data_IF_184679482180
#
_entry.id   IF_184679482180
#
_cell.length_a   1.000
_cell.length_b   1.000
_cell.length_c   1.000
_cell.angle_alpha   90.00
_cell.angle_beta   90.00
_cell.angle_gamma   90.00
#
_symmetry.space_group_name_H-M   'P 1'
#
loop_
_entity.id
_entity.type
_entity.pdbx_description
1 polymer ?
#
# COMPACT_ATOMS: atom_id res chain seq x y z
N UNK A 1 -5.25 -10.45 -9.80
CA UNK A 1 -6.58 -9.44 -9.88
C UNK A 1 -7.34 -10.20 -9.50
N UNK A 2 -8.01 -10.19 -8.46
CA UNK A 2 -9.02 -11.46 -8.00
C UNK A 2 -10.22 -11.17 -8.02
N UNK A 3 -10.69 -11.34 -9.10
CA UNK A 3 -12.51 -10.63 -9.48
C UNK A 3 -13.67 -11.60 -8.68
N UNK A 4 -13.20 -11.27 -7.21
CA UNK A 4 -14.47 -12.00 -6.45
C UNK A 4 -15.87 -11.78 -6.27
N UNK A 5 -16.31 -10.97 -6.79
CA UNK A 5 -17.53 -10.32 -7.20
C UNK A 5 -18.06 -11.01 -8.58
N UNK A 6 -17.67 -11.23 -9.54
CA UNK A 6 -17.72 -11.84 -11.10
C UNK A 6 -17.69 -13.58 -10.41
N UNK A 7 -16.47 -14.06 -9.88
CA UNK A 7 -16.70 -15.65 -9.44
C UNK A 7 -17.96 -15.66 -8.47
N UNK A 8 -18.51 -14.96 -7.62
CA UNK A 8 -19.70 -15.00 -6.80
C UNK A 8 -20.75 -15.31 -7.71
N UNK A 9 -20.57 -14.24 -8.76
CA UNK A 9 -22.49 -13.92 -9.34
C UNK A 9 -22.22 -15.27 -10.26
N UNK A 10 -21.15 -16.08 -10.63
CA UNK A 10 -21.04 -16.93 -11.50
C UNK A 10 -22.02 -17.93 -10.98
N UNK A 11 -21.24 -17.85 -9.79
CA UNK A 11 -21.66 -19.23 -8.50
C UNK A 11 -23.42 -19.28 -8.32
N UNK A 12 -23.60 -17.91 -8.07
CA UNK A 12 -25.20 -17.88 -7.33
C UNK A 12 -26.16 -18.26 -8.92
N UNK A 13 -25.47 -17.45 -10.16
CA UNK A 13 -26.14 -18.32 -11.29
C UNK A 13 -26.66 -19.40 -11.88
N UNK A 14 -25.28 -19.92 -11.05
CA UNK A 14 -25.05 -21.74 -11.17
C UNK A 14 -26.19 -22.60 -10.29
N UNK A 15 -26.37 -22.14 -9.25
CA UNK A 15 -27.15 -22.37 -8.19
C UNK A 15 -28.73 -21.66 -8.01
N UNK A 16 -29.24 -20.45 -8.96
CA UNK A 16 -30.17 -19.96 -8.89
C UNK A 16 -31.08 -20.99 -10.31
N UNK A 17 -30.18 -21.03 -11.42
CA UNK A 17 -30.36 -21.54 -12.34
C UNK A 17 -30.24 -23.27 -12.24
N UNK A 18 -30.17 -23.61 -11.42
CA UNK A 18 -29.98 -25.36 -11.45
C UNK A 18 -28.63 -26.10 -12.48
N UNK A 19 -27.98 -25.03 -12.47
CA UNK A 19 -26.74 -25.69 -13.52
C UNK A 19 -26.17 -26.77 -13.27
N UNK A 20 -25.72 -27.46 -14.44
CA UNK A 20 -24.51 -29.04 -14.07
C UNK A 20 -23.80 -28.46 -14.89
N UNK A 21 -22.34 -27.79 -14.78
CA UNK A 21 -21.08 -27.63 -15.33
C UNK A 21 -20.07 -28.47 -15.52
N UNK A 22 -19.96 -28.48 -16.90
CA UNK A 22 -18.90 -29.50 -17.03
C UNK A 22 -17.63 -28.62 -17.72
N UNK A 23 -16.61 -28.20 -17.20
CA UNK A 23 -15.79 -27.56 -17.58
C UNK A 23 -14.57 -28.31 -18.41
N UNK A 24 -14.21 -27.44 -19.62
CA UNK A 24 -13.32 -28.36 -20.84
C UNK A 24 -12.36 -27.58 -20.55
N UNK A 25 -11.06 -27.56 -20.17
CA UNK A 25 -9.88 -26.09 -20.78
C UNK A 25 -9.46 -27.02 -22.15
N UNK A 26 -9.32 -26.32 -23.17
CA UNK A 26 -8.73 -25.87 -24.34
C UNK A 26 -7.96 -25.00 -24.73
N UNK A 27 -6.69 -25.57 -25.06
CA UNK A 27 -5.23 -24.61 -25.94
C UNK A 27 -5.66 -23.77 -26.66
N UNK A 28 -5.75 -22.32 -26.77
CA UNK A 28 -5.81 -21.07 -27.37
C UNK A 28 -4.69 -21.47 -28.73
N UNK A 29 -5.44 -21.40 -29.87
CA UNK A 29 -5.04 -20.98 -30.97
C UNK A 29 -4.35 -22.43 -31.03
N UNK A 30 -5.51 -23.76 -31.17
CA UNK A 30 -4.76 -24.53 -31.10
C UNK A 30 -5.82 -25.39 -32.82
N UNK A 31 -6.38 -24.62 -33.22
CA UNK A 31 -7.45 -24.95 -34.22
C UNK A 31 -8.93 -25.41 -34.38
N UNK A 32 -9.31 -25.68 -32.55
CA UNK A 32 -10.79 -25.61 -32.42
C UNK A 32 -11.65 -24.55 -32.60
N UNK A 33 -12.65 -24.86 -33.91
CA UNK A 33 -13.16 -23.86 -34.61
C UNK A 33 -14.23 -22.92 -33.60
N UNK A 34 -14.45 -23.75 -32.63
CA UNK A 34 -15.75 -23.15 -31.08
C UNK A 34 -15.03 -22.19 -30.73
N UNK A 35 -13.73 -22.77 -30.21
CA UNK A 35 -12.94 -21.67 -29.11
C UNK A 35 -12.39 -20.61 -30.36
N UNK A 36 -11.76 -20.88 -31.32
CA UNK A 36 -11.34 -19.71 -31.92
C UNK A 36 -12.62 -18.65 -32.47
N UNK A 37 -13.76 -19.28 -33.30
CA UNK A 37 -15.05 -18.56 -33.18
C UNK A 37 -15.47 -17.56 -31.69
N UNK A 38 -15.34 -18.41 -30.83
CA UNK A 38 -15.61 -17.72 -29.23
C UNK A 38 -14.18 -16.75 -29.18
N UNK A 39 -13.35 -16.52 -28.84
CA UNK A 39 -11.73 -15.64 -29.22
C UNK A 39 -12.30 -14.37 -29.84
N UNK A 40 -12.69 -14.77 -31.39
CA UNK A 40 -12.99 -13.67 -31.55
C UNK A 40 -14.37 -12.86 -32.13
N UNK A 41 -15.49 -13.35 -31.39
CA UNK A 41 -16.26 -12.33 -30.89
C UNK A 41 -16.20 -12.03 -29.35
N UNK A 42 -14.89 -12.15 -28.62
CA UNK A 42 -14.71 -11.80 -27.49
C UNK A 42 -13.76 -10.63 -27.89
N UNK A 43 -12.83 -10.45 -29.33
CA UNK A 43 -12.14 -9.43 -29.39
C UNK A 43 -12.64 -8.38 -29.99
N UNK A 44 -14.20 -8.63 -30.92
CA UNK A 44 -14.99 -7.75 -31.12
C UNK A 44 -15.92 -6.82 -29.93
N UNK A 45 -15.97 -7.46 -29.16
CA UNK A 45 -16.66 -7.31 -28.00
C UNK A 45 -15.82 -6.26 -26.93
N UNK A 46 -14.51 -6.33 -26.92
CA UNK A 46 -13.63 -5.71 -26.70
C UNK A 46 -13.58 -4.17 -27.61
N UNK A 47 -13.57 -4.21 -28.48
CA UNK A 47 -12.87 -3.71 -30.16
C UNK A 47 -14.64 -2.76 -29.63
N UNK A 48 -15.55 -3.24 -29.54
CA UNK A 48 -16.93 -2.40 -29.50
C UNK A 48 -16.90 -1.11 -28.05
N UNK A 49 -16.46 -2.32 -27.19
CA UNK A 49 -16.10 -1.42 -25.62
C UNK A 49 -15.41 0.04 -26.00
N UNK A 50 -14.27 -0.43 -26.68
CA UNK A 50 -13.09 0.67 -26.79
C UNK A 50 -14.41 2.36 -26.88
N UNK A 51 -15.22 2.01 -28.14
CA UNK A 51 -15.78 3.12 -28.76
C UNK A 51 -17.12 3.54 -28.12
N UNK A 52 -17.72 2.45 -27.34
CA UNK A 52 -19.39 2.35 -26.41
C UNK A 52 -19.00 1.70 -24.80
N UNK A 53 -18.51 2.81 -23.79
CA UNK A 53 -18.48 2.36 -22.44
C UNK A 53 -19.49 1.85 -21.80
N UNK A 54 -21.11 1.55 -22.63
CA UNK A 54 -22.04 1.24 -21.99
C UNK A 54 -22.12 -0.51 -22.37
N UNK A 55 -21.04 -0.94 -23.09
CA UNK A 55 -20.89 -2.23 -23.51
C UNK A 55 -20.05 -2.89 -22.35
N UNK A 56 -19.15 -1.93 -21.74
CA UNK A 56 -18.38 -2.32 -20.18
C UNK A 56 -19.35 -2.84 -19.22
N UNK A 57 -18.90 -4.08 -18.54
CA UNK A 57 -20.24 -4.63 -17.50
C UNK A 57 -20.01 -3.53 -16.00
N UNK A 58 -20.96 -2.85 -15.85
CA UNK A 58 -20.94 -1.97 -14.56
C UNK A 58 -20.87 -3.75 -13.56
N UNK A 59 -19.56 -3.51 -12.84
CA UNK A 59 -19.66 -4.59 -11.54
C UNK A 59 -20.79 -3.98 -10.53
N UNK A 60 -21.00 -2.91 -9.88
CA UNK A 60 -22.07 -2.56 -9.40
C UNK A 60 -23.30 -2.95 -9.92
N UNK A 61 -23.81 -3.22 -10.93
CA UNK A 61 -25.34 -3.74 -11.51
C UNK A 61 -25.08 -5.17 -11.22
N UNK A 62 -23.96 -6.18 -10.98
CA UNK A 62 -24.24 -7.09 -10.40
C UNK A 62 -24.48 -7.35 -8.85
N UNK A 63 -25.99 -7.46 -8.42
CA UNK A 63 -26.46 -7.56 -7.52
C UNK A 63 -26.93 -8.94 -7.22
N UNK A 64 -25.55 -9.87 -6.66
CA UNK A 64 -26.16 -11.03 -6.66
C UNK A 64 -26.73 -10.90 -5.18
N UNK A 65 -28.10 -11.65 -4.98
CA UNK A 65 -28.92 -11.40 -3.90
C UNK A 65 -28.10 -12.70 -3.00
N UNK A 66 -27.48 -13.57 -3.82
CA UNK A 66 -26.84 -14.34 -2.51
C UNK A 66 -25.91 -14.28 -2.14
N UNK A 67 -25.01 -12.54 -2.17
CA UNK A 67 -23.99 -12.56 -1.97
C UNK A 67 -23.91 -12.72 -0.05
N UNK A 68 -22.65 -13.26 0.02
CA UNK A 68 -22.56 -14.01 1.84
C UNK A 68 -22.62 -12.44 2.73
N UNK A 69 -21.98 -11.51 2.24
CA UNK A 69 -21.96 -10.14 2.56
C UNK A 69 -23.55 -9.26 2.04
N UNK A 70 -24.03 -9.08 3.69
CA UNK A 70 -25.32 -8.04 2.99
C UNK A 70 -25.39 -6.25 2.58
N UNK A 71 -24.02 -6.60 2.42
CA UNK A 71 -23.45 -5.08 2.14
C UNK A 71 -22.42 -5.30 1.07
N UNK A 72 -22.11 -4.49 -0.12
CA UNK A 72 -21.05 -4.52 -1.47
C UNK A 72 -20.02 -3.25 -0.37
N UNK A 73 -18.61 -3.67 0.30
CA UNK A 73 -17.93 -2.57 0.73
C UNK A 73 -17.50 -1.38 -0.26
N UNK A 74 -17.34 0.08 -0.69
CA UNK A 74 -17.35 0.56 -1.33
C UNK A 74 -15.96 1.50 -0.68
N UNK A 75 -15.18 2.16 -1.79
CA UNK A 75 -14.07 3.08 -1.27
C UNK A 75 -13.92 4.44 -2.08
N UNK A 76 -14.22 5.72 -1.60
CA UNK A 76 -15.03 6.86 -2.86
C UNK A 76 -15.39 6.51 -3.91
N UNK A 77 -16.81 5.70 -3.78
CA UNK A 77 -17.73 5.49 -4.53
C UNK A 77 -17.04 4.27 -5.49
N UNK A 78 -15.74 3.81 -5.37
CA UNK A 78 -15.66 2.54 -5.94
C UNK A 78 -15.73 1.34 -5.24
N UNK A 79 -16.60 0.58 -5.76
CA UNK A 79 -16.18 -0.91 -4.97
C UNK A 79 -14.97 -1.89 -4.69
N UNK A 80 -14.77 -2.58 -3.49
CA UNK A 80 -14.03 -3.10 -3.23
C UNK A 80 -13.78 -4.60 -3.50
N UNK A 81 -13.51 -5.14 -5.20
CA UNK A 81 -13.50 -6.20 -5.42
C UNK A 81 -12.19 -6.39 -5.24
N UNK A 82 -11.70 -6.70 -4.11
CA UNK A 82 -10.19 -7.27 -3.65
C UNK A 82 -10.87 -8.28 -2.10
N UNK A 83 -9.94 -8.66 -1.20
CA UNK A 83 -10.15 -9.23 0.22
C UNK A 83 -10.18 -7.72 1.05
N UNK A 84 -11.10 -7.99 1.98
CA UNK A 84 -10.98 -6.83 2.49
C UNK A 84 -9.89 -6.30 3.27
N UNK A 85 -9.45 -7.11 4.09
CA UNK A 85 -8.11 -6.72 5.34
C UNK A 85 -7.10 -6.60 4.32
N UNK A 86 -6.72 -7.11 3.26
CA UNK A 86 -5.67 -6.98 2.49
C UNK A 86 -5.76 -5.55 1.72
N UNK A 87 -7.39 -5.04 1.15
CA UNK A 87 -7.20 -3.74 0.74
C UNK A 87 -7.09 -2.92 2.27
N UNK A 88 -7.97 -2.76 3.20
CA UNK A 88 -7.27 -1.85 4.41
C UNK A 88 -6.12 -2.13 4.53
N UNK A 89 -5.13 -3.00 4.78
CA UNK A 89 -3.95 -3.29 5.12
C UNK A 89 -3.07 -2.08 3.89
N UNK A 90 -3.81 -2.55 2.54
CA UNK A 90 -2.74 -1.37 1.40
C UNK A 90 -2.77 -0.47 1.82
N UNK A 91 -4.47 0.61 1.78
CA UNK A 91 -4.58 1.68 2.33
C UNK A 91 -3.74 2.46 3.60
N UNK A 92 -3.16 1.78 4.79
CA UNK A 92 -3.16 1.92 5.75
C UNK A 92 -1.50 2.15 5.93
N UNK A 93 -1.16 1.16 5.12
CA UNK A 93 0.24 0.98 4.66
C UNK A 93 0.73 2.21 3.84
N UNK A 94 -0.14 2.52 2.89
CA UNK A 94 0.13 3.72 1.33
C UNK A 94 -0.22 5.35 2.67
N UNK A 95 -1.27 5.08 3.81
CA UNK A 95 -1.41 6.01 4.14
C UNK A 95 -0.03 6.41 5.17
N UNK A 96 0.22 5.71 5.54
CA UNK A 96 1.80 5.50 6.96
C UNK A 96 3.02 5.69 5.73
N UNK A 97 3.47 5.52 4.58
CA UNK A 97 4.13 5.96 3.50
C UNK A 97 4.20 7.50 3.49
N UNK A 98 3.03 7.84 3.32
CA UNK A 98 2.82 9.22 2.94
C UNK A 98 3.01 9.71 3.95
N UNK A 99 2.64 9.73 5.14
CA UNK A 99 3.37 10.61 6.65
C UNK A 99 4.67 10.38 6.81
N UNK A 100 5.22 9.18 6.63
CA UNK A 100 6.65 8.90 6.45
C UNK A 100 7.22 9.95 5.26
N UNK A 101 6.26 10.41 4.10
CA UNK A 101 7.51 10.68 3.02
C UNK A 101 7.07 12.44 3.41
N UNK A 102 6.38 13.26 4.12
CA UNK A 102 6.02 14.44 4.76
C UNK A 102 6.62 14.93 5.79
N UNK A 103 7.29 13.83 6.41
CA UNK A 103 8.10 13.85 7.50
C UNK A 103 9.09 15.12 7.43
N UNK A 104 9.32 16.14 8.11
CA UNK A 104 9.76 17.53 7.54
C UNK A 104 11.56 16.92 7.43
N UNK A 105 11.99 16.30 8.58
CA UNK A 105 13.65 15.67 8.26
C UNK A 105 13.83 14.97 7.07
N UNK A 106 12.64 14.27 6.33
CA UNK A 106 12.90 13.37 5.32
C UNK A 106 12.34 13.88 4.25
N UNK A 107 11.75 15.14 4.00
CA UNK A 107 10.75 15.51 2.68
C UNK A 107 11.62 15.94 2.19
N UNK A 108 12.87 16.72 2.61
CA UNK A 108 13.44 16.80 1.35
C UNK A 108 14.60 15.84 0.54
N UNK A 109 14.51 14.83 1.26
CA UNK A 109 14.91 13.37 0.36
C UNK A 109 14.16 12.99 -0.79
N UNK A 110 12.99 13.46 -0.32
CA UNK A 110 11.47 12.51 -1.66
C UNK A 110 11.03 13.43 -2.42
N UNK A 111 11.97 14.97 -2.34
CA UNK A 111 11.94 16.04 -3.36
C UNK A 111 12.59 15.40 -4.78
N UNK A 112 12.00 16.08 -5.78
CA UNK A 112 12.29 15.31 -7.42
C UNK A 112 13.78 15.69 -7.95
N UNK A 113 13.97 16.93 -6.84
CA UNK A 113 15.69 17.50 -7.71
C UNK A 113 16.90 16.46 -7.19
N UNK A 114 16.62 15.44 -5.88
CA UNK A 114 17.36 14.77 -5.31
C UNK A 114 17.75 13.13 -5.61
N UNK A 115 16.75 12.96 -6.20
CA UNK A 115 16.52 11.02 -6.28
C UNK A 115 17.12 10.36 -6.54
N UNK A 116 18.38 10.37 -7.49
CA UNK A 116 18.87 9.74 -8.41
C UNK A 116 20.22 9.82 -8.29
N UNK A 117 21.27 10.94 -7.37
CA UNK A 117 22.85 11.07 -7.68
C UNK A 117 23.35 11.05 -6.09
N UNK A 118 22.73 11.53 -4.66
CA UNK A 118 23.10 11.99 -3.54
C UNK A 118 23.09 11.18 -2.94
N UNK A 119 22.34 10.47 -2.37
CA UNK A 119 22.05 9.22 -1.47
C UNK A 119 22.03 7.93 -2.15
N UNK A 120 22.86 7.06 -1.14
CA UNK A 120 23.31 5.84 -0.98
C UNK A 120 21.92 5.02 -0.29
N UNK A 121 20.60 4.79 -0.76
CA UNK A 121 19.66 4.05 -0.30
C UNK A 121 19.92 2.39 0.24
N UNK A 122 20.77 1.41 -0.63
CA UNK A 122 21.57 0.95 -0.60
C UNK A 122 21.86 0.28 0.72
N UNK A 123 23.11 1.07 0.91
CA UNK A 123 23.65 1.23 2.26
C UNK A 123 23.07 1.33 3.15
N UNK A 124 22.01 2.56 3.42
CA UNK A 124 21.17 3.10 4.18
C UNK A 124 20.31 1.88 5.06
N UNK A 125 19.62 0.62 4.28
CA UNK A 125 18.79 0.04 4.39
C UNK A 125 19.30 -1.35 4.69
N UNK A 126 20.60 -1.26 4.03
CA UNK A 126 21.96 -2.85 4.42
C UNK A 126 21.81 -2.09 6.16
N UNK A 127 22.60 -1.01 6.77
CA UNK A 127 22.57 -0.60 7.69
C UNK A 127 21.26 -0.95 9.20
N UNK A 128 19.97 -0.57 8.59
CA UNK A 128 18.69 -0.65 8.90
C UNK A 128 18.49 -2.08 9.33
N UNK A 129 18.25 -2.79 8.34
CA UNK A 129 18.46 -4.57 7.89
C UNK A 129 19.36 -5.13 9.08
N UNK A 130 20.80 -4.57 9.29
CA UNK A 130 21.53 -5.19 10.00
C UNK A 130 21.48 -5.03 11.60
N UNK A 131 20.08 -3.95 12.27
CA UNK A 131 19.97 -3.50 13.01
C UNK A 131 18.96 -4.72 13.26
N UNK A 132 18.13 -4.44 12.48
CA UNK A 132 16.86 -4.63 12.91
C UNK A 132 16.35 -6.48 12.19
N UNK A 133 17.49 -7.14 11.71
CA UNK A 133 17.68 -9.16 11.58
C UNK A 133 16.10 -9.47 11.10
N UNK A 134 15.50 -9.04 10.73
CA UNK A 134 13.94 -9.06 10.50
C UNK A 134 13.10 -8.95 11.81
N UNK A 135 13.86 -9.36 12.86
CA UNK A 135 12.77 -9.18 14.72
C UNK A 135 14.09 -8.34 15.48
N UNK A 136 13.25 -7.05 16.13
CA UNK A 136 13.59 -6.67 17.10
C UNK A 136 13.67 -7.75 18.44
N UNK A 137 14.61 -8.70 18.67
CA UNK A 137 14.62 -9.90 19.11
C UNK A 137 15.29 -9.51 20.61
N UNK A 138 15.57 -8.69 21.15
CA UNK A 138 16.77 -7.78 22.15
C UNK A 138 16.52 -6.59 22.67
N UNK A 139 15.98 -6.23 24.28
CA UNK A 139 16.67 -4.97 24.12
C UNK A 139 17.29 -4.28 23.90
N UNK A 140 18.66 -4.51 24.02
CA UNK A 140 19.76 -4.35 22.99
C UNK A 140 19.99 -3.78 21.91
N UNK A 141 19.18 -4.42 20.74
CA UNK A 141 19.10 -4.28 19.28
C UNK A 141 17.99 -3.03 19.36
N UNK A 142 17.29 -3.16 20.28
CA UNK A 142 15.76 -2.67 19.96
C UNK A 142 16.24 -0.76 20.24
N UNK A 143 17.17 -0.65 21.18
CA UNK A 143 18.11 0.56 21.67
C UNK A 143 18.88 1.05 20.50
N UNK A 144 19.60 0.43 19.98
CA UNK A 144 19.87 0.68 18.50
C UNK A 144 19.48 1.27 17.58
N UNK A 145 17.91 0.13 17.58
CA UNK A 145 17.39 0.57 16.55
C UNK A 145 16.48 1.91 16.70
N UNK A 146 16.11 2.32 17.93
CA UNK A 146 15.02 3.33 18.69
C UNK A 146 16.31 4.90 18.46
N UNK A 147 17.67 4.19 18.97
CA UNK A 147 18.42 5.43 18.76
C UNK A 147 18.80 6.05 17.67
N UNK A 148 19.08 5.03 16.26
CA UNK A 148 18.99 5.57 15.15
C UNK A 148 17.96 6.06 14.41
N UNK A 149 16.54 5.77 14.67
CA UNK A 149 15.10 6.18 14.84
C UNK A 149 15.51 8.22 14.93
N UNK A 150 15.44 7.97 16.47
CA UNK A 150 15.30 9.05 17.14
C UNK A 150 16.75 10.40 16.36
N UNK A 151 17.69 9.55 16.23
CA UNK A 151 19.11 10.71 15.40
C UNK A 151 18.57 10.83 13.97
N UNK A 152 17.61 10.19 13.27
CA UNK A 152 17.70 10.47 11.50
C UNK A 152 16.53 11.28 11.81
N UNK A 153 15.39 11.42 12.80
CA UNK A 153 14.09 11.96 12.75
C UNK A 153 14.36 13.18 13.77
N UNK A 154 15.84 13.63 14.63
CA UNK A 154 16.01 14.59 15.52
C UNK A 154 15.38 14.75 16.50
N UNK A 155 15.29 13.84 17.09
CA UNK A 155 14.24 13.25 18.06
C UNK A 155 14.80 13.06 19.68
N UNK A 156 16.20 13.40 19.34
CA UNK A 156 17.57 12.97 20.51
C UNK A 156 16.69 14.47 21.40
N UNK A 157 17.03 14.10 23.09
CA UNK A 157 16.80 14.86 23.49
C UNK A 157 18.03 15.89 23.96
N UNK A 158 18.30 16.82 22.58
CA UNK A 158 19.38 17.51 22.66
C UNK A 158 18.55 19.32 23.13
N UNK A 159 19.12 20.06 23.49
CA UNK A 159 18.78 21.36 24.12
C UNK A 159 17.78 22.24 23.21
N UNK A 160 17.82 22.22 21.81
CA UNK A 160 17.01 22.47 20.82
C UNK A 160 15.54 21.90 21.05
N UNK A 161 15.47 20.49 21.33
CA UNK A 161 14.40 19.86 21.54
C UNK A 161 13.59 20.02 22.71
N UNK A 162 14.92 20.09 23.80
CA UNK A 162 14.12 20.12 25.23
C UNK A 162 13.42 21.68 25.44
N UNK A 163 14.35 22.84 24.88
CA UNK A 163 13.94 23.63 24.71
C UNK A 163 12.15 24.09 24.36
N UNK A 164 11.78 23.33 23.37
CA UNK A 164 10.78 23.47 22.74
C UNK A 164 9.25 22.50 23.25
N UNK A 165 10.31 21.85 24.59
CA UNK A 165 9.21 20.55 25.18
C UNK A 165 8.92 21.84 26.66
N UNK A 166 9.69 22.64 27.42
CA UNK A 166 10.06 23.38 28.91
C UNK A 166 10.63 24.00 29.18
N UNK A 167 10.09 25.52 29.35
CA UNK A 167 11.08 26.32 29.24
C UNK A 167 12.28 26.74 30.67
N UNK A 168 11.88 25.24 30.99
CA UNK A 168 13.31 25.25 32.01
C UNK A 168 14.48 24.88 31.41
N UNK A 169 14.02 24.80 30.13
CA UNK A 169 15.87 24.09 29.45
C UNK A 169 16.10 25.76 28.71
N UNK A 170 15.41 26.66 29.04
CA UNK A 170 15.86 28.23 28.22
C UNK A 170 17.18 28.58 28.85
N UNK A 171 17.71 27.90 30.08
CA UNK A 171 18.97 28.94 30.51
C UNK A 171 19.68 27.80 30.67
N UNK A 172 19.73 26.46 30.01
CA UNK A 172 20.78 25.58 30.06
C UNK A 172 22.41 26.53 29.48
N UNK A 173 23.27 26.48 30.16
CA UNK A 173 24.34 27.19 30.10
C UNK A 173 25.37 25.93 28.97
N UNK A 174 25.90 25.65 27.93
CA UNK A 174 27.05 25.43 27.75
C UNK A 174 28.14 24.48 28.92
N UNK A 175 27.81 23.15 28.71
CA UNK A 175 28.32 22.16 30.41
C UNK A 175 30.33 22.27 30.09
N UNK A 176 30.53 22.28 28.42
CA UNK A 176 32.10 22.49 28.80
C UNK A 176 32.69 23.62 28.96
N UNK A 177 31.95 25.02 28.82
CA UNK A 177 32.73 27.02 29.15
C UNK A 177 31.98 27.09 30.39
N UNK A 178 30.41 26.58 30.38
CA UNK A 178 29.81 27.35 31.59
C UNK A 178 29.36 29.04 31.48
N UNK A 179 29.65 29.26 30.48
CA UNK A 179 29.45 30.88 30.55
C UNK A 179 28.96 30.90 29.13
N UNK A 180 28.28 30.67 27.87
CA UNK A 180 27.61 30.79 27.11
C UNK A 180 26.86 30.22 26.81
N UNK A 181 25.25 30.22 26.19
CA UNK A 181 23.85 29.23 26.68
C UNK A 181 24.42 28.18 25.44
N UNK A 182 24.16 26.85 25.63
CA UNK A 182 24.56 25.63 25.41
C UNK A 182 23.14 25.73 23.87
N UNK A 183 23.87 26.44 22.62
CA UNK A 183 24.13 26.52 21.44
C UNK A 183 24.18 25.29 21.00
N UNK A 184 23.37 25.01 19.60
CA UNK A 184 23.25 23.51 18.61
C UNK A 184 24.23 24.20 17.29
#
# INVERSE_FOLDING_TARGET
>A
MNNYIILFTIYDFIKTKSLTLNLHKVCGHSGNRWNDMADEIAKQGRDAASYNNDRIIDIRLLHSFSFPLTFLPVWNNISINRHIRSFTRLVADSLEEVQWSFNKYWSSYFEETFTTSRWHWGLFWQYVNSLNKGHCLSFSTNDKFIHFIKCSNNLLPTIDNLRKRNELYNQVKCPMCLHDDEDI
#
